data_IF_385895875876
#
_entry.id   IF_385895875876
#
_cell.length_a   1.000
_cell.length_b   1.000
_cell.length_c   1.000
_cell.angle_alpha   90.00
_cell.angle_beta   90.00
_cell.angle_gamma   90.00
#
_symmetry.space_group_name_H-M   'P 1'
#
loop_
_entity.id
_entity.type
_entity.pdbx_description
1 polymer ?
#
# COMPACT_ATOMS: atom_id res chain seq x y z
N UNK A 1 -10.47 12.67 -9.26
CA UNK A 1 -10.83 12.79 -8.14
C UNK A 1 -9.73 12.15 -7.26
N UNK A 2 -8.95 13.08 -6.33
CA UNK A 2 -7.81 12.48 -5.67
C UNK A 2 -8.46 11.80 -4.05
N UNK A 3 -8.80 10.74 -4.06
CA UNK A 3 -8.89 10.17 -2.78
C UNK A 3 -7.75 9.79 -1.83
N UNK A 4 -8.15 10.59 -0.77
CA UNK A 4 -6.93 9.96 0.58
C UNK A 4 -6.90 8.58 0.80
N UNK A 5 -5.83 7.97 0.85
CA UNK A 5 -5.16 6.78 1.78
C UNK A 5 -6.33 7.01 3.43
N UNK A 6 -7.05 5.54 3.65
CA UNK A 6 -7.30 6.09 5.00
C UNK A 6 -6.40 5.29 6.05
N UNK A 7 -5.79 4.15 4.84
CA UNK A 7 -5.07 2.64 5.90
C UNK A 7 -5.28 1.76 4.73
N UNK A 8 -3.92 0.77 4.91
CA UNK A 8 -3.14 -0.10 4.56
C UNK A 8 -3.84 -1.23 5.12
N UNK A 9 -4.48 -1.96 4.31
CA UNK A 9 -5.14 -3.36 5.12
C UNK A 9 -4.39 -4.71 4.80
N UNK A 10 -3.50 -4.79 3.69
CA UNK A 10 -2.95 -6.22 3.16
C UNK A 10 -1.93 -5.57 2.04
N UNK A 11 -0.96 -6.66 1.79
CA UNK A 11 0.21 -6.83 0.95
C UNK A 11 0.34 -7.81 0.33
N UNK A 12 0.64 -7.88 -1.05
CA UNK A 12 1.01 -9.20 -1.70
C UNK A 12 1.88 -8.82 -2.91
N UNK A 13 2.22 -9.97 -3.18
CA UNK A 13 3.55 -9.98 -4.33
C UNK A 13 2.57 -10.53 -5.69
N UNK A 14 2.12 -9.75 -6.59
CA UNK A 14 1.60 -9.81 -7.72
C UNK A 14 2.26 -10.69 -8.88
N UNK A 15 2.21 -12.14 -8.85
CA UNK A 15 3.42 -12.56 -9.84
C UNK A 15 2.76 -12.07 -11.32
N UNK A 16 1.62 -11.98 -11.62
CA UNK A 16 0.81 -11.61 -13.25
C UNK A 16 1.96 -10.35 -13.72
N UNK A 17 1.47 -9.29 -12.73
CA UNK A 17 2.53 -8.17 -13.25
C UNK A 17 4.13 -7.84 -12.50
N UNK A 18 4.93 -9.03 -11.45
CA UNK A 18 6.01 -8.83 -11.18
C UNK A 18 6.52 -7.71 -10.41
N UNK A 19 5.23 -7.75 -9.54
CA UNK A 19 5.34 -6.16 -8.68
C UNK A 19 4.40 -6.28 -7.25
N UNK A 20 4.79 -5.54 -6.28
CA UNK A 20 4.64 -5.30 -5.15
C UNK A 20 2.93 -4.78 -5.15
N UNK A 21 2.09 -4.94 -4.76
CA UNK A 21 0.84 -4.28 -4.35
C UNK A 21 0.31 -4.21 -2.94
N UNK A 22 -0.48 -3.18 -2.76
CA UNK A 22 -1.16 -2.80 -1.33
C UNK A 22 -2.62 -3.14 -1.50
N UNK A 23 -3.33 -3.29 -0.19
CA UNK A 23 -4.53 -3.09 -0.08
C UNK A 23 -4.92 -2.41 0.35
N UNK A 24 -5.46 -0.86 -0.23
CA UNK A 24 -5.66 0.21 0.17
C UNK A 24 -6.78 0.58 0.44
N UNK A 25 -7.19 0.73 1.90
CA UNK A 25 -8.71 1.84 1.63
C UNK A 25 -8.63 2.92 1.72
N UNK A 26 -9.96 3.26 1.35
CA UNK A 26 -10.20 5.06 1.01
C UNK A 26 -10.80 5.60 1.71
N UNK A 27 -10.21 6.97 1.90
CA UNK A 27 -11.00 7.96 2.79
C UNK A 27 -12.49 8.17 2.31
N UNK A 28 -13.46 7.89 3.27
CA UNK A 28 -14.69 8.17 2.99
C UNK A 28 -15.41 7.38 1.90
N UNK A 29 -14.69 6.25 1.62
CA UNK A 29 -15.40 5.39 1.04
C UNK A 29 -15.71 3.94 1.81
N UNK A 30 -16.31 2.86 1.51
CA UNK A 30 -16.77 2.01 2.15
C UNK A 30 -15.40 0.60 1.79
N UNK A 31 -15.39 -0.34 2.81
CA UNK A 31 -14.28 -1.61 2.36
C UNK A 31 -14.45 -2.51 1.22
N UNK A 32 -15.39 -2.31 0.74
CA UNK A 32 -15.76 -2.84 -0.78
C UNK A 32 -15.13 -2.33 -2.11
N UNK A 33 -14.81 -1.10 -1.66
CA UNK A 33 -13.98 -0.04 -2.68
C UNK A 33 -12.70 -0.12 -2.31
N UNK A 34 -12.03 -1.04 -2.20
CA UNK A 34 -10.78 -1.06 -1.13
C UNK A 34 -10.21 -1.81 -2.49
N UNK A 35 -8.97 -1.12 -2.87
CA UNK A 35 -8.17 -1.72 -3.98
C UNK A 35 -7.09 -1.97 -3.88
N UNK A 36 -6.61 -2.40 -4.67
CA UNK A 36 -5.11 -3.28 -5.25
C UNK A 36 -4.05 -2.21 -5.40
N UNK A 37 -3.43 -1.25 -5.21
CA UNK A 37 -1.91 -0.26 -5.82
C UNK A 37 -0.98 -0.78 -5.71
N UNK A 38 -0.19 -0.80 -6.53
CA UNK A 38 1.15 -0.69 -6.99
C UNK A 38 1.74 0.37 -6.06
N UNK A 39 3.09 -0.68 -5.45
CA UNK A 39 3.63 0.23 -3.98
C UNK A 39 4.47 1.08 -4.48
N UNK A 40 4.82 1.19 -5.84
CA UNK A 40 5.48 2.20 -6.98
C UNK A 40 5.06 3.17 -6.52
N UNK A 41 3.45 3.35 -7.15
CA UNK A 41 2.71 4.42 -7.23
C UNK A 41 2.24 4.93 -5.61
N UNK A 42 2.02 4.51 -4.58
CA UNK A 42 1.79 4.95 -3.65
C UNK A 42 3.39 5.18 -2.66
N UNK A 43 4.40 4.72 -3.39
CA UNK A 43 5.61 5.76 -2.89
C UNK A 43 5.56 6.79 -3.69
N UNK A 44 5.50 7.21 -4.39
CA UNK A 44 5.60 8.36 -5.18
C UNK A 44 4.35 9.39 -4.40
N UNK A 45 3.12 8.92 -4.54
CA UNK A 45 2.13 9.93 -4.17
C UNK A 45 1.62 10.11 -2.41
N UNK A 46 1.75 8.77 -2.03
CA UNK A 46 2.17 8.89 -0.20
C UNK A 46 2.98 8.34 0.81
N UNK A 47 4.78 8.57 -0.15
CA UNK A 47 5.62 7.92 0.86
C UNK A 47 5.62 8.05 1.50
N UNK A 48 5.26 8.94 2.87
CA UNK A 48 5.03 9.26 4.40
C UNK A 48 4.29 8.06 4.96
N UNK A 49 3.28 7.68 4.52
CA UNK A 49 2.03 7.22 4.81
C UNK A 49 2.60 5.46 4.96
N UNK A 50 3.13 5.19 3.72
CA UNK A 50 3.47 4.10 3.35
C UNK A 50 4.92 3.69 4.31
N UNK A 51 6.17 4.46 4.49
CA UNK A 51 6.90 4.05 5.31
C UNK A 51 6.19 3.81 6.63
N UNK A 52 5.54 4.54 7.06
CA UNK A 52 5.15 4.55 8.61
C UNK A 52 4.46 3.26 8.35
N UNK A 53 3.37 2.97 7.74
CA UNK A 53 3.23 1.38 7.70
C UNK A 53 3.85 0.65 8.00
N UNK A 54 4.90 0.30 7.13
CA UNK A 54 5.90 -0.49 6.78
C UNK A 54 6.81 -0.73 7.86
N UNK A 55 7.02 0.31 8.59
CA UNK A 55 7.46 0.53 10.16
C UNK A 55 6.92 -0.15 11.27
N UNK A 56 5.92 -0.27 10.96
CA UNK A 56 5.05 -0.41 11.76
C UNK A 56 4.57 -2.18 12.00
N UNK A 57 5.06 -2.56 10.98
CA UNK A 57 4.66 -3.79 10.71
C UNK A 57 6.40 -4.39 11.11
N UNK A 58 6.48 -5.54 11.88
CA UNK A 58 8.05 -6.45 12.08
C UNK A 58 8.01 -7.20 11.11
N UNK A 59 8.10 -7.17 9.44
CA UNK A 59 8.41 -8.13 8.86
C UNK A 59 9.19 -7.03 7.95
N UNK A 60 10.55 -8.34 7.88
CA UNK A 60 11.78 -7.67 7.67
C UNK A 60 11.62 -7.66 5.93
N UNK A 61 10.42 -8.89 5.14
CA UNK A 61 10.50 -9.00 3.75
C UNK A 61 9.84 -7.19 3.35
N UNK A 62 8.65 -7.29 4.28
CA UNK A 62 8.56 -5.75 3.94
C UNK A 62 9.43 -4.49 3.64
N UNK A 63 10.16 -4.49 4.86
CA UNK A 63 11.14 -3.49 4.86
C UNK A 63 12.20 -3.52 3.45
N UNK A 64 12.69 -4.64 3.12
CA UNK A 64 13.32 -4.84 1.75
C UNK A 64 12.85 -4.19 0.71
N UNK A 65 11.43 -4.09 0.81
CA UNK A 65 10.83 -3.63 -0.38
C UNK A 65 10.55 -1.59 -0.15
N UNK A 66 11.65 -1.34 0.88
CA UNK A 66 11.52 0.18 0.89
C UNK A 66 13.18 0.95 0.23
N UNK A 67 14.08 -0.07 0.24
CA UNK A 67 15.40 -0.48 -0.54
C UNK A 67 15.58 -0.50 -1.62
#
# INVERSE_FOLDING_TARGET
MLLGVDKFVDYRFNQEFGRWERLVSWQRLQSIEDSWEPLTDLLQDVPTKVRDYINSIDDEDLRRQLE
#
